data_IF_150063836486
#
_entry.id   IF_150063836486
#
_cell.length_a   1.000
_cell.length_b   1.000
_cell.length_c   1.000
_cell.angle_alpha   90.00
_cell.angle_beta   90.00
_cell.angle_gamma   90.00
#
_symmetry.space_group_name_H-M   'P 1'
#
loop_
_entity.id
_entity.type
_entity.pdbx_description
1 polymer ?
#
# COMPACT_ATOMS: atom_id res chain seq x y z
N UNK A 1 -50.60 7.91 62.27
CA UNK A 1 -51.99 7.78 61.33
C UNK A 1 -51.49 7.95 59.92
N UNK A 2 -51.84 7.14 58.82
CA UNK A 2 -51.84 6.59 57.66
C UNK A 2 -52.04 7.89 56.52
N UNK A 3 -51.51 8.18 55.07
CA UNK A 3 -51.61 7.03 54.29
C UNK A 3 -50.53 7.15 53.31
N UNK A 4 -50.62 6.41 51.98
CA UNK A 4 -50.05 6.05 51.01
C UNK A 4 -50.39 7.23 49.96
N UNK A 5 -49.31 7.32 48.60
CA UNK A 5 -49.40 7.88 47.30
C UNK A 5 -48.80 7.03 46.41
N UNK A 6 -49.42 6.84 45.52
CA UNK A 6 -48.42 6.05 44.40
C UNK A 6 -47.91 6.71 43.21
N UNK A 7 -47.19 6.24 42.58
CA UNK A 7 -47.85 6.48 41.11
C UNK A 7 -47.18 4.68 39.93
N UNK A 8 -48.06 4.63 39.08
CA UNK A 8 -47.85 3.46 38.50
C UNK A 8 -46.88 3.86 36.94
N UNK A 9 -46.22 2.96 36.55
CA UNK A 9 -45.95 3.00 35.10
C UNK A 9 -45.31 1.72 34.48
N UNK A 10 -45.74 0.73 34.14
CA UNK A 10 -45.64 -0.13 32.76
C UNK A 10 -44.48 0.13 31.86
N UNK A 11 -43.82 -1.28 31.04
CA UNK A 11 -43.66 -3.06 31.62
C UNK A 11 -42.41 -3.21 31.18
N UNK A 12 -41.96 -4.36 31.66
CA UNK A 12 -41.31 -5.45 30.84
C UNK A 12 -40.37 -4.95 30.02
N UNK A 13 -38.88 -4.35 30.07
CA UNK A 13 -37.88 -4.61 29.53
C UNK A 13 -36.85 -5.40 29.77
N UNK A 14 -37.03 -6.39 28.61
CA UNK A 14 -36.01 -7.95 28.51
C UNK A 14 -35.02 -7.40 27.87
N UNK A 15 -33.70 -7.62 28.45
CA UNK A 15 -32.76 -7.61 27.52
C UNK A 15 -31.62 -8.14 28.21
N UNK A 16 -32.01 -9.27 28.53
CA UNK A 16 -30.28 -9.97 29.09
C UNK A 16 -29.71 -10.45 27.57
N UNK A 17 -29.15 -9.38 27.25
CA UNK A 17 -27.97 -9.85 26.27
C UNK A 17 -27.10 -10.72 26.60
N UNK A 18 -26.55 -11.66 26.71
CA UNK A 18 -25.28 -12.61 27.08
C UNK A 18 -24.57 -12.04 26.01
N UNK A 19 -23.59 -10.42 26.89
CA UNK A 19 -22.57 -10.18 26.24
C UNK A 19 -21.69 -11.05 25.86
N UNK A 20 -21.53 -11.33 24.77
CA UNK A 20 -20.53 -11.87 23.62
C UNK A 20 -19.62 -10.71 23.65
N UNK A 21 -18.76 -10.32 25.04
CA UNK A 21 -18.11 -9.35 24.67
C UNK A 21 -16.25 -9.66 24.77
N UNK A 22 -16.83 -9.72 23.88
CA UNK A 22 -15.08 -9.80 23.19
C UNK A 22 -14.23 -8.46 23.17
N UNK A 23 -13.16 -8.28 23.86
CA UNK A 23 -12.66 -7.00 23.77
C UNK A 23 -12.37 -6.52 22.77
N UNK A 24 -12.65 -6.93 21.69
CA UNK A 24 -12.25 -6.30 20.47
C UNK A 24 -13.59 -6.07 19.52
N UNK A 25 -14.46 -6.35 20.05
CA UNK A 25 -15.73 -5.87 19.65
C UNK A 25 -16.68 -4.63 20.18
N UNK A 26 -17.17 -3.61 19.19
CA UNK A 26 -17.43 -2.46 19.43
C UNK A 26 -19.01 -2.79 19.84
N UNK A 27 -19.80 -1.63 20.42
CA UNK A 27 -21.00 -2.04 21.14
C UNK A 27 -22.32 -2.39 19.63
N UNK A 28 -21.65 -2.56 18.66
CA UNK A 28 -22.63 -3.07 17.65
C UNK A 28 -21.97 -4.54 17.32
N UNK A 29 -21.21 -4.89 17.82
CA UNK A 29 -20.61 -6.18 17.60
C UNK A 29 -20.11 -6.31 16.52
N UNK A 30 -18.99 -5.56 15.93
CA UNK A 30 -18.36 -5.15 15.01
C UNK A 30 -16.85 -4.93 15.44
N UNK A 31 -15.66 -5.33 14.72
CA UNK A 31 -14.31 -5.26 15.15
C UNK A 31 -13.75 -4.10 14.87
N UNK A 32 -12.91 -3.53 15.91
CA UNK A 32 -12.02 -2.31 15.87
C UNK A 32 -11.50 -2.32 14.28
N UNK A 33 -10.92 -1.55 13.93
CA UNK A 33 -9.93 -0.84 12.61
C UNK A 33 -8.53 -0.79 13.24
N UNK A 34 -7.63 -1.58 13.03
CA UNK A 34 -6.58 -1.61 13.68
C UNK A 34 -6.33 -2.74 14.27
N UNK A 35 -7.25 -3.56 14.89
CA UNK A 35 -7.24 -4.91 15.83
C UNK A 35 -6.31 -5.76 15.24
N UNK A 36 -5.56 -6.26 15.69
CA UNK A 36 -4.83 -7.70 15.45
C UNK A 36 -5.92 -8.44 15.81
N UNK A 37 -5.83 -9.79 14.84
CA UNK A 37 -6.57 -10.79 15.15
C UNK A 37 -6.33 -12.08 14.91
N UNK A 38 -6.36 -13.35 15.54
CA UNK A 38 -6.32 -14.70 15.08
C UNK A 38 -7.21 -15.72 14.79
N UNK A 39 -6.93 -16.78 14.15
CA UNK A 39 -7.95 -17.78 14.07
C UNK A 39 -8.51 -18.10 14.97
N UNK A 40 -10.28 -18.03 14.87
CA UNK A 40 -11.39 -18.53 15.85
C UNK A 40 -11.99 -16.87 16.29
N UNK A 41 -11.11 -16.05 16.38
CA UNK A 41 -11.73 -14.98 16.82
C UNK A 41 -12.44 -14.03 16.10
N UNK A 42 -13.66 -13.39 16.93
CA UNK A 42 -15.01 -12.89 16.10
C UNK A 42 -14.56 -11.67 15.59
N UNK A 43 -15.27 -11.59 14.43
CA UNK A 43 -15.02 -10.17 13.89
C UNK A 43 -16.25 -9.39 13.61
N UNK A 44 -17.03 -10.18 13.89
CA UNK A 44 -18.80 -9.76 13.51
C UNK A 44 -19.89 -10.47 14.57
N UNK A 45 -20.16 -10.34 15.06
CA UNK A 45 -21.55 -10.58 15.75
C UNK A 45 -22.81 -10.96 15.17
N UNK A 46 -23.37 -12.01 15.75
CA UNK A 46 -24.06 -12.47 14.66
C UNK A 46 -25.23 -13.19 15.73
N UNK A 47 -26.63 -13.01 15.83
CA UNK A 47 -27.49 -14.14 16.72
C UNK A 47 -28.38 -14.69 15.25
N UNK A 48 -28.77 -15.58 15.83
CA UNK A 48 -29.99 -16.09 14.60
C UNK A 48 -30.97 -16.17 15.62
N UNK A 49 -32.53 -16.47 15.32
CA UNK A 49 -32.84 -17.10 16.53
C UNK A 49 -33.18 -18.70 16.29
N UNK A 50 -33.20 -19.42 17.47
CA UNK A 50 -33.37 -20.67 17.23
C UNK A 50 -34.47 -21.38 17.40
N UNK A 51 -35.05 -22.04 16.45
CA UNK A 51 -36.43 -22.71 16.97
C UNK A 51 -36.68 -23.40 18.29
N UNK A 52 -37.49 -23.72 18.76
CA UNK A 52 -37.44 -24.67 20.06
C UNK A 52 -37.42 -26.16 19.81
N UNK A 53 -36.07 -26.31 20.45
CA UNK A 53 -35.48 -27.43 20.11
C UNK A 53 -35.92 -28.18 21.86
N UNK A 54 -37.37 -29.32 21.36
CA UNK A 54 -36.73 -30.41 22.67
C UNK A 54 -35.65 -31.10 23.09
N UNK A 55 -35.53 -30.46 24.70
CA UNK A 55 -33.87 -31.03 25.15
C UNK A 55 -34.12 -32.12 25.81
N UNK A 56 -33.45 -32.92 25.88
CA UNK A 56 -33.06 -34.43 26.68
C UNK A 56 -33.52 -34.68 27.94
N UNK A 57 -34.19 -35.13 28.90
CA UNK A 57 -34.42 -35.05 30.38
C UNK A 57 -32.90 -34.70 31.03
N UNK A 58 -31.68 -35.16 30.50
CA UNK A 58 -30.31 -34.61 31.34
C UNK A 58 -30.05 -33.24 30.75
N UNK A 59 -30.26 -32.75 29.82
CA UNK A 59 -30.21 -31.39 29.53
C UNK A 59 -30.83 -30.75 30.40
N UNK A 60 -32.46 -31.28 30.81
CA UNK A 60 -33.49 -30.37 31.67
C UNK A 60 -32.94 -30.34 32.69
N UNK A 61 -32.14 -31.46 33.32
CA UNK A 61 -31.76 -31.37 34.68
C UNK A 61 -30.67 -30.35 35.05
N UNK A 62 -29.97 -30.83 34.02
CA UNK A 62 -28.68 -29.61 34.37
C UNK A 62 -28.89 -28.35 34.11
N UNK A 63 -29.95 -27.94 33.09
CA UNK A 63 -30.54 -26.78 33.51
C UNK A 63 -31.12 -26.07 34.72
N UNK A 64 -31.60 -27.47 35.27
CA UNK A 64 -32.83 -26.84 36.40
C UNK A 64 -31.76 -26.85 37.77
N UNK A 65 -30.68 -27.59 37.59
CA UNK A 65 -29.37 -27.57 38.54
C UNK A 65 -28.83 -26.17 38.27
N UNK A 66 -28.42 -25.74 37.07
CA UNK A 66 -27.20 -24.71 37.50
C UNK A 66 -28.06 -23.22 36.72
N UNK A 67 -29.55 -23.67 36.84
CA UNK A 67 -30.43 -22.42 36.75
C UNK A 67 -30.15 -21.39 35.00
N UNK A 68 -29.93 -22.22 34.23
CA UNK A 68 -29.05 -21.73 32.91
C UNK A 68 -30.77 -22.11 32.03
N UNK A 69 -31.03 -20.41 31.44
CA UNK A 69 -32.39 -20.32 30.74
C UNK A 69 -31.66 -21.39 29.58
N UNK A 70 -33.10 -21.61 28.93
CA UNK A 70 -32.72 -21.62 27.24
C UNK A 70 -32.42 -20.10 26.65
N UNK A 71 -31.20 -20.90 26.02
CA UNK A 71 -30.87 -19.06 24.52
C UNK A 71 -31.42 -19.39 23.65
N UNK A 72 -32.70 -18.67 23.14
CA UNK A 72 -33.71 -19.04 22.09
C UNK A 72 -33.00 -18.51 20.84
N UNK A 73 -31.89 -18.13 21.15
CA UNK A 73 -30.71 -17.49 19.91
C UNK A 73 -29.16 -18.65 19.85
N UNK A 74 -29.22 -18.67 18.42
CA UNK A 74 -27.66 -19.61 18.02
C UNK A 74 -26.86 -18.41 17.75
N UNK A 75 -25.81 -18.60 17.82
CA UNK A 75 -24.39 -18.15 17.56
C UNK A 75 -24.06 -18.31 16.44
N UNK A 76 -24.12 -17.31 15.31
CA UNK A 76 -23.64 -17.70 13.57
C UNK A 76 -22.35 -16.56 13.49
N UNK A 77 -21.99 -15.99 14.36
CA UNK A 77 -20.97 -14.59 13.94
C UNK A 77 -19.69 -15.35 12.93
N UNK A 78 -18.99 -14.53 12.52
CA UNK A 78 -18.29 -14.39 11.83
C UNK A 78 -16.96 -14.46 12.30
N UNK A 79 -15.97 -15.52 12.11
CA UNK A 79 -15.11 -15.90 12.49
C UNK A 79 -13.37 -15.55 11.74
N UNK A 80 -12.51 -15.29 12.31
CA UNK A 80 -11.28 -15.48 11.50
C UNK A 80 -11.09 -16.90 11.00
N UNK A 81 -10.95 -17.62 9.75
CA UNK A 81 -10.20 -18.62 9.03
C UNK A 81 -9.44 -18.84 10.20
N UNK A 82 -8.98 -20.39 10.25
CA UNK A 82 -8.07 -21.06 11.13
C UNK A 82 -6.56 -20.72 10.83
N UNK A 83 -5.90 -20.73 11.54
CA UNK A 83 -4.18 -20.53 10.73
C UNK A 83 -4.21 -19.47 9.93
N UNK A 84 -5.21 -18.03 10.63
CA UNK A 84 -4.91 -17.34 9.69
C UNK A 84 -4.59 -15.92 10.54
N UNK A 85 -3.43 -14.85 10.72
CA UNK A 85 -3.09 -14.32 11.49
C UNK A 85 -3.37 -12.78 10.89
N UNK A 86 -3.94 -11.55 10.70
CA UNK A 86 -4.13 -10.37 10.79
C UNK A 86 -4.02 -9.05 11.42
N UNK A 87 -3.80 -7.88 10.85
CA UNK A 87 -4.87 -6.97 11.46
C UNK A 87 -5.73 -5.92 10.57
N UNK A 88 -6.74 -6.06 11.06
CA UNK A 88 -8.28 -5.75 10.46
C UNK A 88 -8.00 -3.66 9.76
N UNK A 89 -7.90 -3.79 8.57
CA UNK A 89 -7.49 -2.58 8.00
C UNK A 89 -9.03 -1.58 7.50
N UNK A 90 -10.06 -1.96 7.58
CA UNK A 90 -10.95 -1.71 6.83
C UNK A 90 -12.39 -2.36 7.38
N UNK A 91 -13.18 -1.44 7.36
CA UNK A 91 -14.54 -2.22 7.89
C UNK A 91 -15.40 -1.48 7.15
N UNK A 92 -16.62 -2.02 6.26
CA UNK A 92 -17.73 -1.50 5.67
C UNK A 92 -19.11 -2.35 5.50
N UNK A 93 -19.71 -1.43 6.35
CA UNK A 93 -21.90 -1.69 6.61
C UNK A 93 -22.10 -1.26 5.78
N UNK A 94 -23.03 -2.29 4.77
CA UNK A 94 -24.16 -2.33 3.38
C UNK A 94 -25.43 -2.37 4.25
N UNK A 95 -26.38 -1.22 4.40
CA UNK A 95 -27.47 -1.38 4.68
C UNK A 95 -28.69 -1.16 4.27
N UNK A 96 -29.66 -2.28 4.11
CA UNK A 96 -30.60 -2.23 3.12
C UNK A 96 -31.55 -0.66 3.12
N UNK A 97 -32.06 -0.42 2.63
CA UNK A 97 -33.03 0.73 2.05
C UNK A 97 -34.16 0.35 3.16
N UNK A 98 -34.96 1.65 4.21
CA UNK A 98 -35.68 0.80 4.94
C UNK A 98 -35.27 0.78 6.30
N UNK A 99 -34.31 -0.35 6.27
CA UNK A 99 -33.58 -0.60 7.82
C UNK A 99 -32.91 0.77 8.44
N UNK A 100 -33.04 1.01 9.71
CA UNK A 100 -32.41 1.52 10.79
C UNK A 100 -31.13 1.22 11.01
N UNK A 101 -30.01 1.76 10.90
CA UNK A 101 -28.45 1.96 10.61
C UNK A 101 -28.26 2.20 11.86
N UNK A 102 -27.48 1.18 12.21
CA UNK A 102 -26.61 1.01 13.53
C UNK A 102 -26.19 2.36 13.71
N UNK A 103 -25.67 2.29 15.08
CA UNK A 103 -24.43 3.41 15.82
C UNK A 103 -23.05 3.27 15.06
N UNK A 104 -22.55 2.26 14.52
CA UNK A 104 -21.34 2.13 13.67
C UNK A 104 -21.44 2.35 12.40
N UNK A 105 -23.06 2.06 11.38
CA UNK A 105 -22.83 2.25 10.30
C UNK A 105 -23.52 3.98 10.18
N UNK A 106 -23.58 4.65 10.90
CA UNK A 106 -23.53 6.03 10.94
C UNK A 106 -22.30 6.60 11.41
N UNK A 107 -22.08 6.04 12.15
CA UNK A 107 -20.40 6.71 12.46
C UNK A 107 -19.51 6.47 11.55
N UNK A 108 -19.14 5.39 10.62
CA UNK A 108 -18.70 5.22 9.13
C UNK A 108 -19.37 6.52 8.07
N UNK A 109 -20.45 6.43 8.01
CA UNK A 109 -21.13 7.42 7.33
C UNK A 109 -20.64 8.39 7.64
N UNK A 110 -20.91 9.25 9.06
CA UNK A 110 -20.58 10.57 8.98
C UNK A 110 -19.01 10.54 9.16
N UNK A 111 -18.00 9.72 8.70
CA UNK A 111 -16.49 9.69 8.77
C UNK A 111 -16.56 10.13 7.47
N UNK A 112 -17.12 9.01 6.24
CA UNK A 112 -17.01 8.91 4.60
C UNK A 112 -17.59 10.17 4.35
N UNK A 113 -18.62 11.11 4.62
CA UNK A 113 -19.05 12.25 4.34
C UNK A 113 -17.96 13.72 5.14
N UNK A 114 -17.44 13.29 6.23
CA UNK A 114 -16.23 14.17 6.32
C UNK A 114 -15.22 14.43 5.63
N UNK A 115 -14.68 12.63 4.75
CA UNK A 115 -13.30 12.75 4.09
C UNK A 115 -13.69 12.96 3.04
N UNK A 116 -15.10 12.55 2.49
CA UNK A 116 -15.45 13.45 0.99
C UNK A 116 -15.47 14.61 0.97
N UNK A 117 -16.06 15.51 1.70
CA UNK A 117 -15.51 16.86 2.21
C UNK A 117 -14.81 17.68 2.15
N UNK A 118 -13.62 16.76 2.94
CA UNK A 118 -11.89 17.44 2.95
C UNK A 118 -11.55 17.44 1.38
N UNK A 119 -11.30 16.08 1.47
CA UNK A 119 -11.16 15.51 -0.19
C UNK A 119 -11.39 16.94 -1.52
N UNK A 120 -12.74 16.88 -1.51
CA UNK A 120 -13.12 17.50 -2.43
C UNK A 120 -12.50 19.21 -2.13
N UNK A 121 -12.67 19.74 -0.96
CA UNK A 121 -12.28 20.80 -0.49
C UNK A 121 -10.87 21.06 -0.65
N UNK A 122 -9.87 20.16 -0.99
CA UNK A 122 -8.50 20.01 -0.79
C UNK A 122 -7.87 20.42 -2.26
N UNK A 123 -8.96 19.49 -2.95
CA UNK A 123 -8.40 19.51 -4.60
C UNK A 123 -9.32 21.03 -5.34
N UNK A 124 -10.42 21.50 -4.71
CA UNK A 124 -10.88 22.83 -5.08
C UNK A 124 -10.09 23.92 -4.52
N UNK A 125 -9.03 24.14 -3.25
CA UNK A 125 -8.12 25.10 -3.34
C UNK A 125 -6.89 24.86 -3.73
N UNK A 126 -6.32 23.45 -4.64
CA UNK A 126 -5.27 23.35 -4.92
C UNK A 126 -5.26 23.88 -6.35
N UNK A 127 -6.66 23.65 -6.90
CA UNK A 127 -7.10 24.52 -8.08
C UNK A 127 -7.20 25.95 -8.38
N UNK A 128 -7.87 25.83 -7.16
CA UNK A 128 -8.31 27.55 -7.44
C UNK A 128 -6.50 28.24 -6.64
N UNK A 129 -5.95 27.62 -5.97
CA UNK A 129 -4.35 28.10 -5.55
C UNK A 129 -3.64 28.36 -7.23
N UNK A 130 -3.89 27.76 -8.13
CA UNK A 130 -3.15 27.45 -9.68
C UNK A 130 -3.44 28.31 -10.76
N UNK A 131 -5.10 28.48 -10.41
CA UNK A 131 -5.96 29.02 -11.24
C UNK A 131 -5.36 30.81 -10.71
N UNK A 132 -5.84 31.43 -9.56
CA UNK A 132 -5.22 32.55 -8.88
C UNK A 132 -3.72 32.97 -9.31
N UNK A 133 -3.00 32.12 -9.04
CA UNK A 133 -1.23 32.28 -9.41
C UNK A 133 -1.01 32.73 -10.95
N UNK A 134 -2.34 31.46 -11.94
CA UNK A 134 -1.98 32.21 -13.31
C UNK A 134 -2.72 33.74 -13.71
N UNK A 135 -4.11 33.88 -12.88
CA UNK A 135 -4.51 35.37 -12.83
C UNK A 135 -3.70 36.34 -12.62
N UNK A 136 -2.70 35.99 -12.05
CA UNK A 136 -1.73 36.98 -10.66
C UNK A 136 -0.31 37.27 -12.03
N UNK A 137 -0.29 36.27 -13.07
CA UNK A 137 1.02 36.29 -13.71
C UNK A 137 -0.11 37.16 -14.87
N UNK A 138 -1.01 37.23 -15.49
CA UNK A 138 -1.73 37.58 -15.83
C UNK A 138 -2.16 39.43 -15.76
N UNK A 139 -2.51 39.52 -14.74
CA UNK A 139 -2.89 40.99 -14.01
C UNK A 139 -1.34 41.42 -13.97
N UNK A 140 -0.56 40.81 -13.41
CA UNK A 140 1.32 41.93 -13.64
C UNK A 140 1.43 42.33 -14.96
N UNK A 141 1.17 41.09 -16.04
CA UNK A 141 1.73 41.34 -16.99
C UNK A 141 0.98 42.62 -18.01
N UNK A 142 -0.26 42.54 -17.50
CA UNK A 142 -1.14 43.82 -17.50
C UNK A 142 -1.44 45.10 -17.00
N UNK A 143 0.04 45.66 -16.61
CA UNK A 143 0.42 46.53 -15.61
C UNK A 143 0.09 46.95 -14.25
N UNK A 144 -0.78 45.91 -13.65
CA UNK A 144 -1.23 45.94 -12.19
C UNK A 144 -0.06 45.84 -11.09
N UNK A 145 0.41 46.71 -10.63
CA UNK A 145 1.47 46.28 -9.59
C UNK A 145 1.15 45.29 -8.47
N UNK A 146 2.41 44.15 -8.27
CA UNK A 146 1.97 43.16 -7.70
C UNK A 146 1.90 43.53 -5.59
N UNK A 147 2.27 44.37 -5.61
CA UNK A 147 2.05 44.83 -3.50
C UNK A 147 0.91 45.27 -3.64
N UNK A 148 0.26 45.77 -4.63
CA UNK A 148 -1.24 46.50 -4.48
C UNK A 148 -2.61 45.09 -4.52
N UNK A 149 -1.76 44.05 -5.45
CA UNK A 149 -2.42 42.91 -6.22
C UNK A 149 -2.41 42.23 -4.64
N UNK A 150 -1.55 41.95 -4.00
CA UNK A 150 -1.23 41.01 -2.63
C UNK A 150 -1.88 41.53 -1.19
N UNK A 151 -2.14 42.72 -1.75
CA UNK A 151 -2.90 43.56 -0.32
C UNK A 151 -4.56 43.41 -0.69
N UNK A 152 -4.87 42.95 -1.82
CA UNK A 152 -6.38 42.66 -2.26
C UNK A 152 -7.10 41.79 -1.60
N UNK A 153 -8.36 41.01 -1.67
CA UNK A 153 -8.29 39.52 -1.08
C UNK A 153 -8.28 38.73 -2.12
N UNK A 154 -7.98 37.79 -2.83
CA UNK A 154 -8.56 37.14 -3.74
C UNK A 154 -9.45 37.40 -4.66
N UNK A 155 -10.45 37.07 -3.94
CA UNK A 155 -12.27 37.10 -4.57
C UNK A 155 -12.41 38.65 -5.67
N UNK A 156 -11.84 39.36 -5.25
CA UNK A 156 -11.61 40.53 -6.02
C UNK A 156 -10.69 40.53 -7.22
N UNK A 157 -9.87 39.91 -7.08
CA UNK A 157 -8.85 39.97 -8.65
C UNK A 157 -9.69 40.15 -9.69
N UNK A 158 -10.87 38.94 -9.86
CA UNK A 158 -11.77 39.42 -10.84
C UNK A 158 -12.42 39.82 -11.26
N UNK A 159 -12.55 40.62 -10.19
CA UNK A 159 -13.13 42.22 -10.59
C UNK A 159 -12.69 43.65 -11.39
N UNK A 160 -11.02 42.85 -11.48
CA UNK A 160 -9.97 43.89 -12.07
C UNK A 160 -10.19 44.11 -13.45
N UNK A 161 -10.70 45.24 -14.15
CA UNK A 161 -10.09 44.99 -15.62
C UNK A 161 -8.94 45.43 -15.88
N UNK A 162 -8.37 44.81 -16.81
CA UNK A 162 -7.20 45.54 -17.63
C UNK A 162 -7.56 46.13 -19.09
N UNK A 163 -6.38 47.14 -19.03
CA UNK A 163 -6.57 48.23 -20.65
C UNK A 163 -6.28 47.02 -21.54
N UNK A 164 -5.88 45.61 -21.96
CA UNK A 164 -5.38 45.23 -22.77
C UNK A 164 -6.25 43.87 -23.34
N UNK A 165 -6.96 44.33 -24.76
CA UNK A 165 -8.05 43.39 -24.72
C UNK A 165 -7.91 41.91 -24.16
N UNK A 166 -6.48 41.60 -25.34
CA UNK A 166 -6.67 39.99 -25.47
C UNK A 166 -5.83 39.40 -24.07
N UNK A 167 -5.75 40.43 -22.96
CA UNK A 167 -5.44 39.97 -21.35
C UNK A 167 -6.73 39.54 -20.75
N UNK A 168 -7.47 40.77 -20.77
CA UNK A 168 -8.78 41.08 -20.15
C UNK A 168 -9.87 39.91 -20.54
N UNK A 169 -9.47 39.43 -22.21
CA UNK A 169 -10.56 38.13 -22.70
C UNK A 169 -9.41 36.35 -21.83
N UNK A 170 -8.57 36.66 -21.68
CA UNK A 170 -7.75 35.90 -21.14
C UNK A 170 -7.97 35.15 -19.25
N UNK A 171 -8.21 36.99 -18.65
CA UNK A 171 -8.98 36.96 -17.72
C UNK A 171 -10.65 36.56 -16.76
N UNK A 172 -11.48 36.74 -18.34
CA UNK A 172 -12.62 36.69 -18.53
C UNK A 172 -12.63 34.93 -18.84
N UNK A 173 -12.03 34.05 -19.28
CA UNK A 173 -11.76 32.95 -19.53
C UNK A 173 -11.22 32.28 -18.10
N UNK A 174 -10.71 32.77 -17.61
CA UNK A 174 -10.11 32.01 -16.04
C UNK A 174 -11.24 32.30 -14.89
N UNK A 175 -11.97 33.59 -14.91
CA UNK A 175 -13.17 33.70 -14.42
C UNK A 175 -14.19 32.66 -14.59
N UNK A 176 -14.47 32.34 -15.76
CA UNK A 176 -15.31 31.14 -16.42
C UNK A 176 -15.02 30.03 -15.41
N UNK A 177 -13.92 30.08 -16.06
CA UNK A 177 -13.72 28.07 -15.27
C UNK A 177 -13.15 28.54 -14.01
N UNK A 178 -13.54 29.37 -13.28
CA UNK A 178 -13.52 29.59 -11.38
C UNK A 178 -14.83 29.29 -10.99
N UNK A 179 -15.88 29.70 -12.21
CA UNK A 179 -16.79 29.04 -11.66
C UNK A 179 -17.54 28.22 -12.02
N UNK A 180 -17.07 27.36 -13.14
CA UNK A 180 -17.22 26.28 -13.81
C UNK A 180 -17.20 25.17 -12.85
N UNK A 181 -15.57 25.52 -12.67
CA UNK A 181 -15.20 24.62 -11.08
C UNK A 181 -15.84 24.70 -9.88
N UNK A 182 -16.46 25.85 -9.26
CA UNK A 182 -17.31 26.03 -8.15
C UNK A 182 -18.40 25.05 -8.11
N UNK A 183 -19.32 25.37 -9.65
CA UNK A 183 -20.14 24.78 -9.64
C UNK A 183 -20.50 23.14 -9.78
N UNK A 184 -19.21 22.72 -10.79
CA UNK A 184 -19.11 21.40 -10.42
C UNK A 184 -18.22 20.84 -8.89
N UNK A 185 -18.21 21.33 -8.72
CA UNK A 185 -17.58 20.97 -7.04
C UNK A 185 -19.09 20.22 -5.94
N UNK A 186 -19.44 21.53 -6.15
CA UNK A 186 -21.34 21.77 -5.93
C UNK A 186 -21.79 20.42 -5.94
N UNK A 187 -22.13 19.71 -7.34
CA UNK A 187 -22.67 19.01 -7.88
C UNK A 187 -21.87 17.75 -7.94
N UNK A 188 -20.65 17.26 -7.57
CA UNK A 188 -20.10 16.70 -7.17
C UNK A 188 -20.22 16.35 -5.86
N UNK A 189 -20.31 17.07 -4.79
CA UNK A 189 -20.24 17.27 -3.03
C UNK A 189 -21.86 16.33 -2.84
N UNK A 190 -22.71 16.99 -3.50
CA UNK A 190 -23.68 16.78 -3.38
C UNK A 190 -24.21 15.37 -4.16
N UNK A 191 -23.85 15.00 -5.49
CA UNK A 191 -23.74 13.47 -6.00
C UNK A 191 -23.26 12.69 -4.63
N UNK A 192 -21.62 12.99 -4.31
CA UNK A 192 -21.34 12.31 -3.13
C UNK A 192 -21.83 11.55 -2.26
N UNK A 193 -22.51 12.53 -1.29
CA UNK A 193 -23.24 12.74 -0.33
C UNK A 193 -24.63 11.93 -0.89
N UNK A 194 -24.93 12.31 -1.89
CA UNK A 194 -26.53 11.19 -1.90
C UNK A 194 -26.02 9.64 -2.27
N UNK A 195 -24.73 9.34 -2.65
CA UNK A 195 -24.30 7.92 -2.97
C UNK A 195 -24.34 7.32 -1.35
N UNK A 196 -23.31 8.09 -0.36
CA UNK A 196 -23.14 8.00 0.85
C UNK A 196 -24.77 7.50 1.35
N UNK A 197 -25.40 8.64 1.96
CA UNK A 197 -26.82 8.54 2.61
C UNK A 197 -27.55 7.61 1.69
N UNK A 198 -27.66 7.50 0.14
CA UNK A 198 -28.33 6.25 -0.14
C UNK A 198 -28.52 4.80 0.52
N UNK A 199 -29.43 3.96 0.72
CA UNK A 199 -29.72 2.66 1.41
C UNK A 199 -29.00 2.15 0.27
N UNK A 200 -28.20 0.72 0.24
CA UNK A 200 -27.76 -0.43 -0.71
C UNK A 200 -28.91 -1.17 -1.25
N UNK A 201 -28.87 -1.21 -2.35
CA UNK A 201 -29.45 -2.43 -2.83
C UNK A 201 -28.78 -3.56 -2.44
N UNK A 202 -29.63 -4.74 -1.79
CA UNK A 202 -28.95 -5.90 -1.08
C UNK A 202 -29.57 -6.85 -1.42
N UNK A 203 -29.12 -8.26 -2.07
CA UNK A 203 -30.01 -9.32 -2.66
C UNK A 203 -31.60 -9.77 -1.45
N UNK A 204 -32.25 -10.36 -2.05
CA UNK A 204 -33.39 -10.80 -1.28
C UNK A 204 -33.23 -11.45 -0.35
N UNK A 205 -34.19 -10.78 1.10
CA UNK A 205 -33.81 -11.52 2.50
C UNK A 205 -32.59 -10.90 3.53
N UNK A 206 -31.64 -10.22 2.65
CA UNK A 206 -30.30 -9.91 3.36
C UNK A 206 -30.81 -8.27 3.90
N UNK A 207 -30.74 -8.25 5.27
CA UNK A 207 -31.29 -6.79 5.69
C UNK A 207 -29.62 -6.14 5.74
N UNK A 208 -28.39 -6.60 5.85
CA UNK A 208 -27.79 -5.84 6.40
C UNK A 208 -25.84 -6.77 6.10
N UNK A 209 -25.41 -6.27 5.30
CA UNK A 209 -24.06 -7.07 5.23
C UNK A 209 -22.87 -6.27 6.26
N UNK A 210 -21.75 -6.84 6.49
CA UNK A 210 -20.50 -6.01 7.10
C UNK A 210 -19.37 -7.18 6.28
N UNK A 211 -18.45 -6.64 5.71
CA UNK A 211 -17.35 -6.91 4.78
C UNK A 211 -16.44 -6.30 5.65
N UNK A 212 -15.16 -7.33 6.34
CA UNK A 212 -14.25 -7.07 7.16
C UNK A 212 -13.07 -7.04 6.39
N UNK A 213 -11.93 -6.56 5.99
CA UNK A 213 -10.75 -6.32 5.21
C UNK A 213 -9.28 -6.56 6.35
N UNK A 214 -8.84 -8.05 5.94
CA UNK A 214 -7.86 -8.18 6.93
C UNK A 214 -6.41 -8.30 6.05
N UNK A 215 -5.30 -7.51 6.53
CA UNK A 215 -4.06 -7.75 6.03
C UNK A 215 -3.53 -8.61 6.98
N UNK A 216 -2.78 -9.75 6.16
CA UNK A 216 -2.53 -11.23 6.62
C UNK A 216 -0.56 -10.71 5.71
N UNK A 217 0.26 -10.22 7.12
CA UNK A 217 1.87 -10.53 6.54
C UNK A 217 2.12 -12.04 6.56
N UNK A 218 2.47 -12.68 5.49
CA UNK A 218 3.05 -13.82 5.27
C UNK A 218 4.02 -13.83 4.85
N UNK A 219 5.38 -14.28 6.11
CA UNK A 219 6.40 -14.27 5.75
C UNK A 219 6.86 -16.01 4.79
N UNK A 220 7.95 -15.45 4.40
CA UNK A 220 8.69 -16.97 3.72
C UNK A 220 8.80 -18.27 4.75
N UNK A 221 8.77 -19.07 4.22
CA UNK A 221 8.56 -20.45 4.97
C UNK A 221 9.00 -21.51 4.37
N UNK A 222 9.41 -22.92 4.91
CA UNK A 222 9.82 -24.15 3.58
C UNK A 222 8.32 -24.01 3.08
N UNK A 223 8.29 -25.04 2.16
CA UNK A 223 6.86 -25.00 1.63
C UNK A 223 6.63 -24.21 0.89
N UNK A 224 7.09 -23.05 0.71
CA UNK A 224 6.77 -21.91 -0.27
C UNK A 224 7.55 -22.05 -1.56
N UNK A 225 6.81 -22.06 -2.93
CA UNK A 225 7.28 -22.06 -3.79
C UNK A 225 7.87 -20.42 -4.24
N UNK A 226 9.24 -20.73 -4.74
CA UNK A 226 10.20 -19.75 -5.42
C UNK A 226 10.44 -20.52 -7.37
N UNK A 227 10.52 -19.16 -7.86
CA UNK A 227 10.74 -19.62 -9.49
C UNK A 227 11.79 -18.51 -9.62
N UNK A 228 13.31 -18.61 -10.73
CA UNK A 228 13.33 -17.85 -11.46
C UNK A 228 12.28 -17.03 -12.86
N UNK A 229 13.01 -16.96 -13.64
CA UNK A 229 12.63 -16.28 -15.26
C UNK A 229 12.98 -16.92 -16.06
N UNK A 230 13.85 -18.16 -16.12
CA UNK A 230 14.26 -19.00 -16.66
C UNK A 230 13.83 -20.50 -16.53
N UNK A 231 12.78 -20.45 -15.88
CA UNK A 231 11.78 -21.77 -15.70
C UNK A 231 12.32 -22.68 -14.53
N UNK A 232 13.70 -22.01 -13.67
CA UNK A 232 13.84 -22.91 -12.73
C UNK A 232 12.86 -22.95 -11.73
N UNK A 233 12.37 -24.02 -10.92
CA UNK A 233 11.50 -23.84 -9.78
C UNK A 233 11.85 -24.30 -8.99
N UNK A 234 11.75 -23.77 -7.51
CA UNK A 234 11.93 -24.35 -6.00
C UNK A 234 11.54 -24.52 -5.33
N UNK A 235 10.91 -25.78 -4.27
CA UNK A 235 10.12 -25.11 -3.11
C UNK A 235 11.07 -24.98 -2.16
N UNK A 236 11.04 -24.52 -0.97
CA UNK A 236 11.71 -23.96 -0.01
C UNK A 236 11.91 -25.10 0.93
N UNK A 237 13.03 -25.83 0.71
CA UNK A 237 13.40 -26.79 1.66
C UNK A 237 13.56 -26.72 2.83
N UNK A 238 14.34 -25.53 3.84
CA UNK A 238 14.81 -25.10 4.56
C UNK A 238 15.62 -23.81 4.65
N UNK A 239 15.24 -22.98 5.41
CA UNK A 239 15.85 -21.59 6.16
C UNK A 239 17.06 -22.16 7.55
N UNK A 240 18.14 -22.01 6.55
CA UNK A 240 19.16 -22.08 7.57
C UNK A 240 19.79 -20.31 8.06
N UNK A 241 20.46 -20.78 9.19
CA UNK A 241 21.28 -19.72 9.95
C UNK A 241 22.04 -18.73 9.15
N UNK A 242 22.61 -17.30 9.81
CA UNK A 242 23.26 -17.03 8.36
C UNK A 242 24.70 -17.70 8.54
N UNK A 243 25.41 -18.01 10.04
CA UNK A 243 26.64 -18.63 10.34
C UNK A 243 26.42 -19.95 9.35
N UNK A 244 25.35 -20.72 9.37
CA UNK A 244 25.50 -21.80 8.61
C UNK A 244 25.79 -21.91 6.56
N UNK A 245 25.58 -20.84 6.22
CA UNK A 245 25.88 -20.44 4.86
C UNK A 245 27.29 -20.25 4.28
N UNK A 246 27.55 -20.62 3.03
CA UNK A 246 28.75 -20.40 2.58
C UNK A 246 28.65 -19.68 2.38
N UNK A 247 30.44 -18.79 2.30
CA UNK A 247 30.55 -17.25 2.56
C UNK A 247 32.32 -17.24 1.68
N UNK A 248 32.56 -15.81 0.80
CA UNK A 248 33.10 -15.37 0.39
C UNK A 248 34.61 -15.15 1.21
N UNK A 249 35.67 -14.84 0.60
CA UNK A 249 37.15 -14.40 1.12
C UNK A 249 37.13 -13.26 1.89
N UNK A 250 35.67 -12.31 1.67
CA UNK A 250 35.34 -10.77 2.41
C UNK A 250 33.97 -11.40 3.70
N UNK A 251 34.10 -12.28 3.36
CA UNK A 251 33.14 -12.99 5.36
C UNK A 251 31.73 -12.83 4.77
N UNK A 252 30.84 -12.57 3.37
CA UNK A 252 29.89 -12.06 2.97
C UNK A 252 29.25 -13.28 2.88
N UNK A 253 28.30 -13.53 3.41
CA UNK A 253 27.09 -15.27 3.42
C UNK A 253 26.39 -14.90 2.11
N UNK A 254 26.27 -15.80 1.34
CA UNK A 254 25.40 -16.46 0.38
C UNK A 254 23.30 -16.31 0.56
N UNK A 255 22.84 -16.27 0.19
CA UNK A 255 21.26 -15.58 0.89
C UNK A 255 20.78 -17.25 -0.01
N UNK A 256 21.14 -17.53 -1.33
CA UNK A 256 19.97 -18.56 -1.92
C UNK A 256 21.48 -19.60 -2.29
N UNK A 257 21.24 -21.01 -2.28
CA UNK A 257 21.84 -22.01 -2.54
C UNK A 257 20.96 -22.60 -3.78
N UNK A 258 21.18 -23.23 -4.52
CA UNK A 258 21.00 -23.48 -6.06
C UNK A 258 21.41 -24.60 -6.47
N UNK A 259 20.74 -26.14 -6.66
CA UNK A 259 21.67 -27.11 -7.18
C UNK A 259 21.79 -27.15 -8.61
N UNK A 260 23.23 -27.52 -8.74
CA UNK A 260 23.86 -27.41 -10.17
C UNK A 260 23.03 -28.12 -11.26
N UNK A 261 23.17 -29.64 -10.80
CA UNK A 261 22.11 -30.44 -11.15
C UNK A 261 21.14 -30.08 -12.38
N UNK A 262 20.19 -29.11 -12.12
CA UNK A 262 18.80 -28.69 -12.18
C UNK A 262 19.29 -28.02 -13.77
N UNK A 263 20.58 -27.90 -14.08
CA UNK A 263 20.99 -26.92 -15.16
C UNK A 263 21.11 -27.49 -16.34
N UNK A 264 21.86 -28.43 -16.94
CA UNK A 264 21.99 -29.30 -17.81
C UNK A 264 21.06 -29.90 -17.94
N UNK A 265 20.40 -30.44 -17.42
CA UNK A 265 19.24 -31.57 -17.82
C UNK A 265 17.84 -30.34 -18.39
N UNK A 266 18.00 -29.22 -17.96
CA UNK A 266 16.83 -28.21 -18.29
C UNK A 266 17.51 -27.36 -19.32
N UNK A 267 18.77 -27.41 -19.99
CA UNK A 267 19.34 -26.54 -21.07
C UNK A 267 19.14 -25.24 -20.53
N UNK A 268 18.22 -24.68 -19.40
CA UNK A 268 18.36 -23.32 -19.14
C UNK A 268 19.34 -22.34 -18.68
N UNK A 269 20.89 -22.61 -19.81
CA UNK A 269 22.16 -21.64 -19.69
C UNK A 269 21.45 -20.28 -19.34
N UNK A 270 20.48 -19.66 -19.69
CA UNK A 270 20.29 -18.37 -19.47
C UNK A 270 20.66 -17.98 -18.18
N UNK A 271 19.94 -18.73 -16.89
CA UNK A 271 20.37 -17.87 -15.61
C UNK A 271 21.48 -17.90 -15.03
N UNK A 272 22.61 -19.00 -16.04
CA UNK A 272 24.18 -18.77 -15.59
C UNK A 272 24.51 -17.54 -15.77
N UNK A 273 24.32 -17.21 -17.43
CA UNK A 273 24.60 -15.91 -17.74
C UNK A 273 23.96 -14.57 -16.56
N UNK A 274 22.78 -14.80 -16.78
CA UNK A 274 21.84 -13.89 -15.53
C UNK A 274 22.96 -13.89 -14.44
N UNK A 275 23.57 -14.98 -13.92
CA UNK A 275 24.35 -15.28 -12.79
C UNK A 275 25.66 -14.12 -12.51
N UNK A 276 26.23 -14.45 -13.86
CA UNK A 276 27.78 -13.84 -14.15
C UNK A 276 27.47 -12.72 -13.91
N UNK A 277 26.35 -11.93 -14.99
CA UNK A 277 25.95 -10.58 -15.42
C UNK A 277 25.79 -9.80 -13.88
N UNK A 278 24.29 -10.45 -13.41
CA UNK A 278 24.19 -9.87 -11.95
C UNK A 278 25.38 -9.80 -10.69
N UNK A 279 26.51 -10.30 -10.99
CA UNK A 279 27.38 -10.78 -9.94
C UNK A 279 28.32 -9.39 -10.88
N UNK A 280 28.73 -9.16 -12.04
CA UNK A 280 29.15 -7.90 -12.45
C UNK A 280 28.48 -6.68 -11.98
N UNK A 281 27.20 -6.81 -12.47
CA UNK A 281 26.30 -5.20 -12.05
C UNK A 281 26.33 -4.72 -10.58
N UNK A 282 26.60 -6.23 -9.77
CA UNK A 282 26.33 -5.68 -8.19
C UNK A 282 27.84 -5.37 -7.93
N UNK A 283 29.31 -6.02 -8.41
CA UNK A 283 30.64 -5.42 -8.23
C UNK A 283 30.68 -3.92 -8.57
N UNK A 284 30.07 -3.52 -10.09
CA UNK A 284 29.78 -2.32 -9.93
C UNK A 284 29.52 -1.22 -9.24
N UNK A 285 28.33 -1.86 -8.50
CA UNK A 285 27.21 -1.50 -7.83
C UNK A 285 28.16 -1.03 -6.41
N UNK A 286 29.27 -1.92 -5.84
CA UNK A 286 29.87 -2.04 -4.93
C UNK A 286 31.20 -1.31 -4.89
N UNK A 287 31.61 -0.91 -6.14
CA UNK A 287 33.01 0.15 -6.60
C UNK A 287 32.12 1.55 -5.97
N UNK A 288 31.21 1.40 -6.83
CA UNK A 288 30.10 2.86 -6.66
C UNK A 288 29.98 3.44 -5.09
N UNK A 289 30.14 2.11 -4.98
CA UNK A 289 29.28 2.51 -3.29
C UNK A 289 30.67 2.86 -2.25
N UNK A 290 32.13 2.04 -2.50
CA UNK A 290 33.09 2.67 -1.72
C UNK A 290 33.38 3.84 -2.28
N UNK A 291 33.65 4.36 -3.70
CA UNK A 291 33.96 5.97 -3.51
C UNK A 291 32.97 6.82 -2.89
N UNK A 292 31.35 6.03 -2.93
CA UNK A 292 30.78 7.09 -2.30
C UNK A 292 31.24 7.16 -0.82
N UNK A 293 31.80 6.05 0.11
CA UNK A 293 31.63 6.22 1.09
C UNK A 293 32.84 7.10 1.54
N UNK A 294 34.09 6.70 0.83
CA UNK A 294 35.25 7.44 0.64
C UNK A 294 35.09 9.11 0.38
N UNK A 295 34.11 9.34 0.02
CA UNK A 295 33.95 11.04 -0.07
C UNK A 295 34.49 11.04 -1.66
N UNK A 296 34.96 10.55 -2.58
CA UNK A 296 35.61 10.95 -3.59
C UNK A 296 34.85 11.86 -4.83
N UNK A 297 35.88 12.55 -5.21
CA UNK A 297 35.65 13.62 -6.07
C UNK A 297 34.79 13.03 -7.33
N UNK A 298 33.64 14.19 -7.48
CA UNK A 298 32.51 13.74 -8.57
C UNK A 298 33.33 13.55 -9.65
N UNK A 299 34.36 13.98 -10.22
CA UNK A 299 35.39 14.03 -11.44
C UNK A 299 35.33 12.63 -11.09
N UNK A 300 35.87 11.74 -10.38
CA UNK A 300 36.20 10.04 -10.56
C UNK A 300 35.14 9.58 -10.28
N UNK A 301 34.03 9.84 -9.98
CA UNK A 301 32.71 8.74 -9.74
C UNK A 301 32.16 9.59 -11.44
N UNK A 302 32.16 10.05 -12.22
CA UNK A 302 31.93 10.23 -13.32
C UNK A 302 32.65 9.58 -14.20
N UNK A 303 33.92 9.98 -14.49
CA UNK A 303 34.62 9.15 -15.39
C UNK A 303 34.65 7.20 -14.90
N UNK A 304 34.21 6.84 -13.53
CA UNK A 304 34.01 5.24 -13.57
C UNK A 304 33.11 4.85 -14.17
N UNK A 305 32.00 6.01 -13.61
CA UNK A 305 30.40 5.53 -14.09
C UNK A 305 30.38 5.88 -15.83
N UNK A 306 30.83 6.59 -16.65
CA UNK A 306 30.84 6.95 -17.85
C UNK A 306 31.33 5.64 -18.58
N UNK A 307 33.03 5.11 -18.01
CA UNK A 307 33.47 3.86 -18.24
C UNK A 307 32.59 2.82 -18.49
N UNK A 308 31.97 2.56 -17.35
CA UNK A 308 30.96 1.66 -16.90
C UNK A 308 29.65 1.65 -18.33
N UNK A 309 28.99 2.64 -18.99
CA UNK A 309 28.19 2.93 -19.68
C UNK A 309 28.86 2.42 -20.64
N UNK A 310 30.54 3.24 -21.33
CA UNK A 310 30.61 2.83 -22.39
C UNK A 310 31.41 1.77 -22.68
N UNK A 311 30.76 0.87 -21.97
CA UNK A 311 31.36 -0.90 -22.25
C UNK A 311 30.41 -1.65 -23.32
N UNK A 312 31.32 -2.14 -24.09
CA UNK A 312 30.61 -2.93 -25.22
C UNK A 312 31.03 -2.22 -26.43
N UNK A 313 31.22 -3.26 -27.41
CA UNK A 313 31.93 -2.62 -28.96
C UNK A 313 30.78 -1.69 -29.98
N UNK A 314 29.37 -2.26 -29.93
CA UNK A 314 28.52 -1.53 -30.14
C UNK A 314 27.34 -1.41 -29.80
N UNK A 315 27.06 -0.74 -28.20
CA UNK A 315 26.17 -0.21 -27.36
C UNK A 315 25.33 0.36 -27.78
N UNK A 316 23.93 0.03 -28.45
CA UNK A 316 23.24 1.02 -28.71
C UNK A 316 22.97 2.56 -27.88
N UNK A 317 23.16 2.19 -26.63
CA UNK A 317 22.69 3.31 -25.54
C UNK A 317 24.05 4.29 -25.95
N UNK A 318 24.10 5.59 -26.00
CA UNK A 318 25.05 6.30 -25.95
C UNK A 318 24.60 7.40 -24.94
N UNK A 319 25.41 7.37 -23.58
CA UNK A 319 25.28 8.05 -22.26
C UNK A 319 26.46 9.28 -22.23
N UNK A 320 26.52 10.39 -22.18
CA UNK A 320 27.30 11.36 -21.60
C UNK A 320 27.38 11.95 -20.65
N UNK A 321 28.05 11.41 -19.96
CA UNK A 321 27.95 12.10 -18.74
C UNK A 321 28.20 13.62 -17.82
N UNK A 322 29.06 13.92 -19.11
CA UNK A 322 30.02 15.36 -19.09
C UNK A 322 28.33 16.47 -19.44
N UNK A 323 27.67 16.20 -19.76
CA UNK A 323 26.36 16.99 -19.75
C UNK A 323 25.36 17.29 -18.41
N UNK A 324 25.97 16.40 -17.70
CA UNK A 324 24.97 15.96 -16.69
C UNK A 324 25.45 16.88 -15.35
N UNK A 325 24.95 17.77 -14.55
CA UNK A 325 25.15 18.76 -13.27
C UNK A 325 25.84 17.91 -11.95
N UNK A 326 26.29 17.80 -11.19
CA UNK A 326 27.24 17.33 -10.49
C UNK A 326 25.91 16.77 -9.27
N UNK A 327 24.88 17.62 -8.75
CA UNK A 327 24.04 17.21 -8.10
C UNK A 327 23.29 15.51 -8.86
N UNK A 328 22.84 15.57 -10.27
CA UNK A 328 22.16 14.68 -11.16
C UNK A 328 23.39 13.57 -10.83
N UNK A 329 24.59 13.54 -11.06
CA UNK A 329 25.96 12.69 -10.66
C UNK A 329 25.72 12.26 -9.00
N UNK A 330 25.61 12.65 -8.70
CA UNK A 330 25.67 12.11 -7.15
C UNK A 330 24.24 11.64 -6.70
N UNK A 331 23.26 12.28 -7.16
CA UNK A 331 21.83 11.32 -7.26
C UNK A 331 21.86 10.11 -8.20
N UNK A 332 22.28 10.00 -8.83
CA UNK A 332 22.69 8.54 -9.94
C UNK A 332 23.46 7.57 -9.28
N UNK A 333 24.52 8.00 -8.47
CA UNK A 333 25.82 7.41 -7.89
C UNK A 333 24.77 6.58 -6.82
N UNK A 334 24.14 7.27 -5.88
CA UNK A 334 23.51 7.27 -4.64
C UNK A 334 22.15 5.85 -5.16
N UNK A 335 21.91 5.76 -6.84
CA UNK A 335 20.57 4.95 -6.96
C UNK A 335 21.78 3.38 -7.29
N UNK A 336 23.11 3.59 -7.93
CA UNK A 336 23.98 2.56 -8.64
C UNK A 336 24.54 2.45 -7.30
N UNK A 337 24.60 2.45 -5.97
CA UNK A 337 25.59 1.93 -4.90
C UNK A 337 24.75 0.24 -4.69
N UNK A 338 23.44 0.04 -4.82
CA UNK A 338 23.19 -1.24 -4.87
C UNK A 338 23.56 -2.39 -6.06
N UNK A 339 23.53 -1.60 -7.01
CA UNK A 339 23.83 -2.79 -7.86
C UNK A 339 23.65 -1.73 -9.65
N UNK A 340 24.61 -1.75 -10.45
CA UNK A 340 24.04 -0.80 -11.81
C UNK A 340 22.85 -1.69 -12.46
N UNK A 341 21.59 -1.36 -12.61
CA UNK A 341 20.49 -1.77 -13.13
C UNK A 341 21.27 -2.26 -14.86
N UNK A 342 21.24 -2.93 -15.56
CA UNK A 342 21.96 -3.48 -16.83
C UNK A 342 20.69 -4.19 -17.87
N UNK A 343 20.28 -3.49 -18.95
CA UNK A 343 19.77 -3.92 -19.73
C UNK A 343 19.99 -4.99 -20.86
N UNK A 344 19.51 -6.35 -21.18
CA UNK A 344 20.30 -7.44 -21.95
C UNK A 344 18.51 -7.64 -23.07
N UNK A 345 18.26 -6.75 -23.78
CA UNK A 345 17.24 -7.26 -24.77
C UNK A 345 17.20 -8.35 -25.45
N UNK A 346 16.27 -8.84 -25.75
CA UNK A 346 16.02 -10.47 -26.45
C UNK A 346 15.88 -10.67 -27.71
N UNK A 347 17.00 -11.64 -28.06
CA UNK A 347 17.62 -11.85 -29.31
C UNK A 347 18.94 -10.47 -29.47
N UNK A 348 19.08 -9.67 -28.70
CA UNK A 348 19.79 -8.57 -29.13
C UNK A 348 20.74 -8.11 -27.64
N UNK A 349 20.98 -9.00 -27.03
CA UNK A 349 21.10 -9.58 -25.47
C UNK A 349 23.14 -9.20 -25.62
N UNK A 350 23.45 -9.03 -24.35
CA UNK A 350 24.84 -8.92 -23.78
C UNK A 350 25.35 -9.85 -24.10
N UNK A 351 26.76 -10.17 -24.72
CA UNK A 351 27.79 -11.09 -25.65
C UNK A 351 28.20 -11.48 -24.06
N UNK A 352 28.94 -12.98 -24.32
CA UNK A 352 29.76 -13.05 -23.07
C UNK A 352 31.36 -12.40 -22.91
N UNK A 353 31.63 -11.78 -23.80
CA UNK A 353 32.70 -11.39 -24.15
C UNK A 353 32.55 -9.74 -22.86
N UNK A 354 31.39 -9.20 -23.43
CA UNK A 354 31.04 -8.33 -22.55
C UNK A 354 31.01 -8.47 -21.13
N UNK A 355 30.52 -9.46 -20.85
CA UNK A 355 30.40 -9.72 -19.39
C UNK A 355 31.46 -10.22 -18.86
N UNK A 356 32.43 -10.79 -19.20
CA UNK A 356 33.85 -10.92 -18.77
C UNK A 356 34.59 -9.48 -18.82
N UNK A 357 34.56 -8.53 -19.78
CA UNK A 357 35.20 -7.44 -19.76
C UNK A 357 33.87 -6.43 -18.12
N UNK A 358 32.75 -6.68 -18.31
CA UNK A 358 32.04 -5.85 -17.09
C UNK A 358 33.02 -6.75 -15.78
N UNK A 359 32.60 -7.95 -15.49
CA UNK A 359 33.50 -8.49 -14.38
C UNK A 359 34.77 -7.86 -14.12
N UNK A 360 35.99 -8.07 -15.34
CA UNK A 360 37.03 -7.12 -14.69
C UNK A 360 36.85 -5.89 -14.36
N UNK A 361 35.64 -5.06 -14.68
CA UNK A 361 35.19 -3.41 -14.51
C UNK A 361 35.33 -3.06 -12.93
N UNK A 362 34.27 -4.67 -12.32
CA UNK A 362 34.41 -4.99 -10.88
C UNK A 362 35.20 -5.59 -9.78
N UNK A 363 36.71 -5.45 -10.72
CA UNK A 363 37.67 -6.33 -10.11
C UNK A 363 37.37 -7.86 -9.58
N UNK A 364 36.27 -8.75 -10.24
CA UNK A 364 35.99 -9.57 -10.57
C UNK A 364 36.47 -10.60 -11.59
N UNK A 365 36.22 -12.38 -10.30
CA UNK A 365 37.41 -13.21 -11.79
C UNK A 365 36.34 -13.15 -13.33
N UNK A 366 37.05 -13.38 -13.96
CA UNK A 366 36.15 -13.42 -15.54
C UNK A 366 35.63 -15.26 -15.68
N UNK A 367 35.91 -15.52 -14.80
CA UNK A 367 35.54 -17.11 -14.72
C UNK A 367 33.91 -16.99 -14.17
N UNK A 368 33.65 -15.62 -13.31
CA UNK A 368 32.18 -15.69 -12.62
C UNK A 368 32.68 -16.81 -11.12
N UNK A 369 33.56 -17.42 -11.15
CA UNK A 369 33.14 -18.19 -10.03
C UNK A 369 34.19 -18.02 -8.73
N UNK A 370 33.94 -18.19 -7.53
CA UNK A 370 34.92 -17.37 -6.21
C UNK A 370 35.07 -19.08 -5.30
N UNK A 371 36.00 -18.91 -4.90
CA UNK A 371 36.57 -19.42 -3.66
C UNK A 371 35.15 -19.28 -2.46
N UNK A 372 34.69 -20.52 -1.89
CA UNK A 372 33.87 -20.14 -0.97
C UNK A 372 33.71 -21.28 0.38
N UNK A 373 33.80 -21.10 1.75
CA UNK A 373 34.05 -21.57 2.81
C UNK A 373 33.07 -22.14 3.28
N UNK A 374 32.78 -23.16 3.94
CA UNK A 374 31.55 -23.78 4.73
C UNK A 374 31.44 -23.22 6.12
N UNK A 375 30.06 -22.51 5.80
CA UNK A 375 30.12 -21.64 7.25
C UNK A 375 30.19 -22.55 8.77
N UNK A 376 30.33 -23.93 8.79
CA UNK A 376 30.08 -24.48 9.69
C UNK A 376 31.35 -25.18 10.21
N UNK A 377 32.31 -25.57 9.31
CA UNK A 377 33.76 -26.02 8.92
C UNK A 377 34.84 -25.18 9.15
N UNK A 378 34.67 -23.95 8.07
CA UNK A 378 35.45 -22.56 8.19
C UNK A 378 35.98 -23.25 6.17
#
# INVERSE_FOLDING_TARGET
>A
MTPSWGRKRSPLISRTWVKLRSPKLDESGIVYIGAEVTGGDILVGKVTPKGETQLTPEEKLLRAIFGEKASDVKDSSLRVPNGVSGTVIDVQVFTRDGVEKDKRALEIEEMQLKQAKKDLSEELQILEAGLFSRIRAVLVSGGVEAEKLDKLPRDRWLELGLTDEEKQNQLEQLAEQYDELKHEFEKKLEAKRRKITQGDDLAPGVLKIVKVYLAVKRRIQPGDKMAGRHGNKGVISKINPIEDMPYDENGTPVDIVLNPLGVPSRMNIGQILETHLGMAAKGIGDKINAMLKQQQEVAKLREFIQRAYDLGADVRQKVDLSTFSDDEVLRLAENLRKGMPIATPVFDGAKEAEIKELLKLGDLPTSGQITLFDGRTG
#
